data_IF_606342416878
#
_entry.id   IF_606342416878
#
_cell.length_a   1.000
_cell.length_b   1.000
_cell.length_c   1.000
_cell.angle_alpha   90.00
_cell.angle_beta   90.00
_cell.angle_gamma   90.00
#
_symmetry.space_group_name_H-M   'P 1'
#
loop_
_entity.id
_entity.type
_entity.pdbx_description
1 polymer ?
#
# COMPACT_ATOMS: atom_id res chain seq x y z
N UNK A 1 -20.84 17.71 -26.84
CA UNK A 1 -20.74 16.52 -26.07
C UNK A 1 -19.25 16.26 -25.67
N UNK A 2 -19.48 16.31 -24.46
CA UNK A 2 -17.97 16.11 -23.43
C UNK A 2 -17.71 14.59 -23.18
N UNK A 3 -16.32 14.00 -23.37
CA UNK A 3 -16.49 12.62 -23.07
C UNK A 3 -16.48 11.77 -21.73
N UNK A 4 -17.45 11.22 -21.72
CA UNK A 4 -17.63 10.64 -20.03
C UNK A 4 -16.03 10.06 -19.61
N UNK A 5 -16.02 11.07 -18.15
CA UNK A 5 -14.90 11.02 -17.73
C UNK A 5 -14.79 9.58 -16.89
N UNK A 6 -13.32 8.58 -17.11
CA UNK A 6 -13.57 7.55 -16.18
C UNK A 6 -14.06 7.42 -14.70
N UNK A 7 -14.54 7.13 -14.37
CA UNK A 7 -15.44 6.86 -12.97
C UNK A 7 -14.05 6.25 -12.42
N UNK A 8 -12.83 6.18 -11.83
CA UNK A 8 -12.29 5.11 -10.58
C UNK A 8 -13.33 4.78 -9.76
N UNK A 9 -13.45 3.84 -9.99
CA UNK A 9 -14.14 2.69 -8.61
C UNK A 9 -13.33 3.49 -7.50
N UNK A 10 -14.05 4.11 -6.53
CA UNK A 10 -13.59 4.61 -5.31
C UNK A 10 -12.92 3.12 -4.39
N UNK A 11 -11.69 2.96 -3.82
CA UNK A 11 -11.28 2.02 -3.00
C UNK A 11 -12.21 2.43 -1.54
N UNK A 12 -12.66 1.76 -1.12
CA UNK A 12 -13.84 1.78 0.13
C UNK A 12 -12.68 1.55 1.34
N UNK A 13 -12.93 1.89 2.37
CA UNK A 13 -12.16 1.86 3.71
C UNK A 13 -12.04 0.52 4.27
N UNK A 14 -13.79 -0.35 3.96
CA UNK A 14 -13.64 -1.45 4.11
C UNK A 14 -12.71 -2.48 3.45
N UNK A 15 -12.77 -2.27 1.98
CA UNK A 15 -11.79 -2.98 1.36
C UNK A 15 -10.31 -3.25 1.65
N UNK A 16 -10.21 -1.44 2.13
CA UNK A 16 -8.57 -1.31 2.74
C UNK A 16 -8.25 -2.19 3.74
N UNK A 17 -9.45 -2.57 4.75
CA UNK A 17 -9.28 -3.44 6.06
C UNK A 17 -9.18 -4.87 5.71
N UNK A 18 -9.85 -5.13 4.36
CA UNK A 18 -10.00 -6.66 4.24
C UNK A 18 -8.86 -7.22 3.60
N UNK A 19 -8.05 -6.16 2.50
CA UNK A 19 -7.16 -6.06 1.94
C UNK A 19 -5.63 -6.47 2.54
N UNK A 20 -5.71 -5.86 4.13
CA UNK A 20 -4.86 -5.90 4.94
C UNK A 20 -4.64 -6.50 5.67
N UNK A 21 -6.01 -7.32 6.22
CA UNK A 21 -6.36 -8.42 6.87
C UNK A 21 -5.32 -9.92 6.08
N UNK A 22 -6.22 -9.77 5.00
CA UNK A 22 -5.53 -11.09 4.48
C UNK A 22 -4.16 -10.69 4.40
N UNK A 23 -3.46 -9.68 3.85
CA UNK A 23 -1.63 -9.47 3.48
C UNK A 23 -0.93 -10.19 4.87
N UNK A 24 -1.79 -9.56 6.25
CA UNK A 24 -1.17 -9.68 7.48
C UNK A 24 -0.91 -11.72 7.75
N UNK A 25 -2.62 -11.90 7.69
CA UNK A 25 -2.15 -13.21 7.68
C UNK A 25 -1.38 -14.54 6.69
N UNK A 26 -1.38 -13.89 5.76
CA UNK A 26 -0.94 -14.93 4.07
C UNK A 26 0.84 -14.47 4.14
N UNK A 27 0.87 -13.11 3.67
CA UNK A 27 2.26 -12.54 3.30
C UNK A 27 3.59 -13.43 4.51
N UNK A 28 3.39 -13.28 6.21
CA UNK A 28 4.42 -13.89 6.76
C UNK A 28 4.22 -15.44 6.45
N UNK A 29 3.27 -15.90 6.34
CA UNK A 29 3.59 -17.61 5.63
C UNK A 29 3.50 -17.88 4.45
N UNK A 30 2.91 -17.09 3.49
CA UNK A 30 3.77 -17.47 2.06
C UNK A 30 5.51 -17.04 1.97
N UNK A 31 5.98 -15.64 2.94
CA UNK A 31 7.69 -15.94 3.02
C UNK A 31 8.28 -17.10 3.61
N UNK A 32 7.94 -17.70 4.61
CA UNK A 32 8.24 -18.54 5.54
C UNK A 32 7.98 -19.81 4.75
N UNK A 33 7.28 -20.66 3.41
CA UNK A 33 6.93 -21.44 2.64
C UNK A 33 8.44 -20.87 1.59
N UNK A 34 8.29 -19.83 1.22
CA UNK A 34 9.09 -19.00 -0.27
C UNK A 34 10.79 -19.32 0.22
N UNK A 35 10.83 -19.27 1.65
CA UNK A 35 12.54 -19.31 2.25
C UNK A 35 13.20 -19.64 1.54
N UNK A 36 13.20 -21.37 1.66
CA UNK A 36 13.94 -22.39 1.09
C UNK A 36 14.54 -22.44 -0.34
N UNK A 37 13.34 -21.65 -1.01
CA UNK A 37 13.48 -21.64 -2.38
C UNK A 37 13.81 -20.48 -3.19
N UNK A 38 14.30 -18.97 -2.61
CA UNK A 38 14.29 -17.56 -3.52
C UNK A 38 15.23 -17.72 -4.06
N UNK A 39 15.75 -17.49 -4.82
CA UNK A 39 17.07 -17.74 -5.61
C UNK A 39 18.18 -16.18 -4.80
N UNK A 40 19.35 -16.42 -4.47
CA UNK A 40 19.94 -15.64 -3.97
C UNK A 40 20.55 -14.09 -4.85
N UNK A 41 20.38 -14.34 -5.89
CA UNK A 41 20.49 -13.30 -6.80
C UNK A 41 19.18 -12.27 -7.09
N UNK A 42 18.25 -13.01 -7.22
CA UNK A 42 16.72 -12.08 -7.15
C UNK A 42 16.75 -11.18 -6.16
N UNK A 43 17.23 -11.80 -4.55
CA UNK A 43 17.00 -11.22 -3.13
C UNK A 43 18.12 -9.84 -3.54
N UNK A 44 19.65 -10.02 -4.25
CA UNK A 44 20.51 -8.98 -4.07
C UNK A 44 19.79 -8.10 -5.03
N UNK A 45 19.17 -8.22 -6.38
CA UNK A 45 18.71 -7.28 -7.29
C UNK A 45 17.81 -6.52 -6.40
N UNK A 46 17.20 -7.18 -5.61
CA UNK A 46 16.14 -5.97 -4.63
C UNK A 46 16.79 -5.38 -3.52
N UNK A 47 17.73 -5.82 -3.09
CA UNK A 47 18.42 -5.08 -2.28
C UNK A 47 18.80 -3.87 -2.87
N UNK A 48 19.65 -4.37 -3.62
CA UNK A 48 20.49 -2.89 -4.61
C UNK A 48 19.30 -2.18 -5.53
N UNK A 49 18.26 -2.56 -6.09
CA UNK A 49 16.85 -1.61 -6.17
C UNK A 49 16.66 -0.95 -5.35
N UNK A 50 16.65 -0.89 -3.64
CA UNK A 50 15.74 -0.11 -2.92
C UNK A 50 17.05 0.38 -2.58
N UNK A 51 18.18 0.29 -2.59
CA UNK A 51 19.50 0.87 -2.15
C UNK A 51 19.55 2.15 -3.18
N UNK A 52 19.11 1.96 -4.48
CA UNK A 52 19.52 2.83 -5.71
C UNK A 52 18.63 4.26 -4.89
N UNK A 53 19.22 5.77 -4.92
CA UNK A 53 18.48 6.52 -4.96
C UNK A 53 17.42 7.34 -6.08
N UNK A 54 17.36 6.88 -6.66
CA UNK A 54 16.38 7.26 -8.04
C UNK A 54 15.10 8.06 -7.35
N UNK A 55 15.14 9.38 -7.41
CA UNK A 55 14.08 10.38 -7.43
C UNK A 55 12.67 10.13 -8.16
N UNK A 56 12.76 8.68 -8.57
CA UNK A 56 11.78 8.45 -9.54
C UNK A 56 10.34 8.00 -7.98
N UNK A 57 9.72 8.74 -7.38
CA UNK A 57 8.46 8.44 -6.33
C UNK A 57 7.92 8.04 -7.16
N UNK A 58 7.25 7.88 -8.30
CA UNK A 58 6.13 6.79 -9.15
C UNK A 58 7.08 5.63 -9.39
N UNK A 59 8.28 4.83 -9.14
CA UNK A 59 8.57 3.57 -9.42
C UNK A 59 8.61 3.13 -8.15
N UNK A 60 8.70 3.23 -6.99
CA UNK A 60 8.79 2.94 -5.96
C UNK A 60 7.67 2.12 -5.02
N UNK A 61 6.24 2.20 -5.46
CA UNK A 61 5.26 1.31 -5.29
C UNK A 61 5.64 0.17 -5.98
N UNK A 62 5.82 -0.07 -7.72
CA UNK A 62 6.06 -1.05 -8.32
C UNK A 62 7.12 -1.94 -7.93
N UNK A 63 8.27 -1.64 -7.02
CA UNK A 63 9.26 -1.92 -6.97
C UNK A 63 9.17 -2.77 -5.58
N UNK A 64 7.99 -2.23 -4.76
CA UNK A 64 7.28 -3.35 -3.34
C UNK A 64 6.41 -3.96 -3.81
N UNK A 65 5.43 -3.73 -5.01
CA UNK A 65 4.56 -4.89 -5.04
C UNK A 65 5.81 -6.30 -5.65
N UNK A 66 6.25 -5.79 -6.58
CA UNK A 66 7.11 -7.12 -7.21
C UNK A 66 8.12 -7.48 -6.23
N UNK A 67 8.14 -7.06 -4.93
CA UNK A 67 9.33 -7.43 -3.94
C UNK A 67 8.31 -8.68 -3.55
N UNK A 68 7.03 -8.51 -3.48
CA UNK A 68 6.63 -9.34 -2.26
C UNK A 68 5.60 -10.04 -3.21
N UNK A 69 5.19 -10.06 -4.62
CA UNK A 69 4.85 -11.24 -5.80
C UNK A 69 6.06 -12.04 -5.61
N UNK A 70 7.12 -11.38 -5.50
CA UNK A 70 8.66 -13.09 -5.53
C UNK A 70 8.33 -13.32 -4.64
N UNK A 71 8.24 -12.86 -3.63
CA UNK A 71 8.16 -13.75 -2.33
C UNK A 71 6.78 -14.80 -2.34
N UNK A 72 5.99 -14.50 -2.70
CA UNK A 72 4.40 -14.96 -2.82
C UNK A 72 4.41 -16.31 -3.72
N UNK A 73 5.20 -15.94 -5.02
CA UNK A 73 5.16 -16.80 -5.92
C UNK A 73 6.21 -18.02 -6.01
N UNK A 74 7.16 -17.68 -4.97
CA UNK A 74 8.22 -18.88 -4.88
C UNK A 74 7.77 -19.80 -3.98
N UNK A 75 6.14 -19.54 -2.94
CA UNK A 75 6.20 -20.42 -1.80
C UNK A 75 5.38 -21.81 -1.99
N UNK A 76 5.50 -21.93 -3.15
CA UNK A 76 4.69 -23.68 -3.58
C UNK A 76 3.51 -23.87 -3.86
N UNK A 77 3.02 -23.01 -3.14
CA UNK A 77 1.09 -22.81 -2.82
C UNK A 77 0.65 -22.20 -3.93
N UNK A 78 0.22 -23.19 -4.88
CA UNK A 78 -0.47 -22.28 -6.14
C UNK A 78 -2.15 -21.74 -5.69
N UNK A 79 -2.95 -22.06 -4.68
CA UNK A 79 -3.73 -21.38 -4.19
C UNK A 79 -3.29 -20.45 -3.54
N UNK A 80 -2.51 -20.05 -3.05
CA UNK A 80 -1.85 -18.97 -1.86
C UNK A 80 -1.19 -17.78 -3.32
N UNK A 81 -0.95 -18.20 -4.11
CA UNK A 81 -0.47 -17.82 -5.44
C UNK A 81 -1.48 -16.85 -5.73
N UNK A 82 -2.58 -17.75 -6.27
CA UNK A 82 -3.66 -17.20 -7.33
C UNK A 82 -4.62 -16.35 -6.36
N UNK A 83 -4.54 -16.68 -5.17
CA UNK A 83 -5.85 -15.91 -4.16
C UNK A 83 -4.69 -14.38 -4.06
N UNK A 84 -3.26 -14.35 -3.41
CA UNK A 84 -2.78 -13.24 -3.41
C UNK A 84 -2.54 -12.15 -5.02
N UNK A 85 -2.50 -12.92 -5.56
CA UNK A 85 -2.35 -12.02 -6.83
C UNK A 85 -3.76 -11.33 -7.45
N UNK A 86 -5.10 -11.75 -6.93
CA UNK A 86 -6.12 -10.49 -7.19
C UNK A 86 -6.00 -9.82 -6.30
N UNK A 87 -5.35 -10.36 -4.27
CA UNK A 87 -5.08 -9.45 -3.58
C UNK A 87 -3.98 -8.10 -3.77
N UNK A 88 -3.06 -8.47 -4.29
CA UNK A 88 -2.42 -6.83 -4.96
C UNK A 88 -3.18 -6.39 -6.27
N UNK A 89 -3.64 -6.38 -6.79
CA UNK A 89 -4.21 -5.98 -7.88
C UNK A 89 -5.18 -4.91 -7.11
N UNK A 90 -5.96 -5.67 -6.05
CA UNK A 90 -6.74 -4.37 -5.41
C UNK A 90 -5.92 -3.26 -4.33
N UNK A 91 -4.77 -4.28 -4.06
CA UNK A 91 -4.10 -3.39 -2.89
C UNK A 91 -3.12 -2.44 -4.03
N UNK A 92 -2.65 -2.74 -5.10
CA UNK A 92 -2.58 -1.49 -6.08
C UNK A 92 -3.05 -0.22 -6.64
N UNK A 93 -4.59 -0.48 -6.24
CA UNK A 93 -5.59 0.56 -6.58
C UNK A 93 -5.87 1.54 -5.05
N UNK A 94 -5.61 0.83 -3.78
CA UNK A 94 -5.22 1.19 -2.40
C UNK A 94 -4.38 2.30 -2.77
N UNK A 95 -2.96 1.77 -3.16
CA UNK A 95 -1.67 2.95 -3.57
C UNK A 95 -1.65 4.12 -4.05
N UNK A 96 -2.06 3.84 -5.31
CA UNK A 96 -2.26 5.18 -6.39
C UNK A 96 -3.48 5.81 -5.52
N UNK A 97 -4.71 5.52 -4.84
CA UNK A 97 -5.33 6.32 -4.21
C UNK A 97 -4.73 7.39 -3.07
N UNK A 98 -4.07 6.58 -2.26
CA UNK A 98 -3.53 7.22 -1.39
C UNK A 98 -2.67 8.19 -1.89
N UNK A 99 -1.58 7.68 -2.76
CA UNK A 99 -0.52 8.39 -3.38
C UNK A 99 -0.47 10.02 -3.87
N UNK A 100 -1.90 9.87 -5.00
CA UNK A 100 -2.41 10.90 -5.52
C UNK A 100 -2.27 12.44 -4.54
N UNK A 101 -2.40 12.28 -3.29
CA UNK A 101 -3.12 13.45 -2.13
C UNK A 101 -2.19 14.01 -1.56
N UNK A 102 -0.69 13.40 -1.65
CA UNK A 102 0.80 13.97 -1.26
C UNK A 102 0.48 13.73 0.42
N UNK A 103 -0.18 13.15 1.03
CA UNK A 103 0.19 12.62 2.11
C UNK A 103 1.48 11.98 2.73
N UNK A 104 2.36 12.39 3.83
CA UNK A 104 3.60 11.34 3.77
C UNK A 104 3.34 9.98 3.99
N UNK A 105 3.61 9.01 2.79
CA UNK A 105 3.46 7.53 3.09
C UNK A 105 4.49 7.56 3.88
N UNK A 106 4.65 6.21 4.03
CA UNK A 106 5.55 5.90 5.41
C UNK A 106 6.64 5.58 4.28
N UNK A 107 8.11 5.63 4.74
CA UNK A 107 8.98 5.21 4.18
C UNK A 107 9.22 3.73 4.36
N UNK A 108 8.69 2.78 3.45
CA UNK A 108 8.58 1.27 3.85
C UNK A 108 10.34 0.87 2.99
N UNK A 109 10.73 2.12 2.75
CA UNK A 109 12.14 1.44 2.06
C UNK A 109 13.21 0.86 3.30
N UNK A 110 13.01 1.23 4.42
CA UNK A 110 14.22 0.24 5.34
C UNK A 110 13.67 -1.34 6.21
N UNK A 111 12.08 -1.22 5.69
CA UNK A 111 11.56 -2.34 6.23
C UNK A 111 11.71 -3.41 5.42
N UNK A 112 11.77 -2.97 3.58
CA UNK A 112 11.97 -3.87 2.80
C UNK A 112 13.37 -4.36 3.11
N UNK A 113 14.47 -3.50 2.96
CA UNK A 113 15.95 -3.73 3.47
C UNK A 113 16.23 -4.74 4.33
N UNK A 114 15.47 -4.68 5.55
CA UNK A 114 15.33 -5.29 6.62
C UNK A 114 15.14 -6.90 6.42
N UNK A 115 13.94 -7.39 5.60
CA UNK A 115 13.52 -8.57 5.50
C UNK A 115 14.39 -9.27 4.34
N UNK A 116 14.79 -8.71 3.15
CA UNK A 116 15.52 -8.95 2.22
C UNK A 116 16.70 -9.29 3.15
N UNK A 117 17.46 -8.90 3.90
CA UNK A 117 18.79 -9.09 4.43
C UNK A 117 18.43 -9.92 5.46
N UNK A 118 17.39 -10.36 6.64
CA UNK A 118 17.16 -11.65 6.98
C UNK A 118 16.83 -12.59 6.40
N UNK A 119 16.18 -12.79 5.21
CA UNK A 119 16.43 -13.74 4.20
C UNK A 119 17.73 -13.92 3.86
N UNK A 120 18.65 -13.23 3.07
CA UNK A 120 19.91 -13.88 3.09
C UNK A 120 20.75 -14.16 4.19
N UNK A 121 20.31 -13.85 5.20
CA UNK A 121 20.81 -14.68 6.42
C UNK A 121 20.65 -15.75 7.03
N UNK A 122 19.62 -16.20 5.88
CA UNK A 122 18.55 -17.35 6.62
C UNK A 122 18.02 -17.45 7.94
N UNK A 123 17.62 -16.23 8.03
CA UNK A 123 16.81 -15.54 9.87
C UNK A 123 15.28 -15.87 9.49
N UNK A 124 14.74 -16.83 8.69
CA UNK A 124 13.46 -17.29 7.98
C UNK A 124 12.21 -16.20 9.07
N UNK A 125 12.52 -16.99 10.96
CA UNK A 125 11.34 -16.06 11.73
C UNK A 125 11.10 -14.88 11.70
N UNK A 126 12.83 -14.23 11.79
CA UNK A 126 12.96 -12.64 11.91
C UNK A 126 12.26 -12.14 10.74
N UNK A 127 12.54 -12.80 9.26
CA UNK A 127 11.80 -11.86 8.66
C UNK A 127 10.32 -12.08 8.38
N UNK A 128 10.15 -13.13 8.51
CA UNK A 128 8.40 -13.33 9.09
C UNK A 128 7.61 -11.84 9.83
N UNK A 129 8.49 -12.23 11.27
CA UNK A 129 7.86 -10.99 12.05
C UNK A 129 8.40 -9.71 11.22
N UNK A 130 9.18 -9.23 10.74
CA UNK A 130 9.23 -8.15 10.20
C UNK A 130 8.76 -8.07 8.88
N UNK A 131 8.20 -9.06 8.14
CA UNK A 131 7.04 -8.88 6.88
C UNK A 131 5.91 -8.49 7.33
N UNK A 132 5.43 -9.35 8.57
CA UNK A 132 4.02 -8.66 9.38
C UNK A 132 4.22 -7.28 10.25
N UNK A 133 4.80 -6.81 10.58
CA UNK A 133 5.59 -5.32 10.32
C UNK A 133 5.30 -4.06 9.67
N UNK A 134 6.01 -4.92 8.78
CA UNK A 134 6.17 -3.95 7.22
C UNK A 134 4.46 -3.72 7.19
N UNK A 135 3.36 -4.88 7.21
CA UNK A 135 2.43 -4.91 6.65
C UNK A 135 1.35 -3.79 7.58
N UNK A 136 1.53 -4.08 8.70
CA UNK A 136 0.95 -3.33 9.67
C UNK A 136 0.82 -1.88 9.56
N UNK A 137 2.20 -1.97 9.91
CA UNK A 137 2.44 -0.24 9.18
C UNK A 137 1.57 0.72 7.75
N UNK A 138 1.72 -0.36 6.87
CA UNK A 138 1.76 0.13 5.60
C UNK A 138 -0.44 0.05 5.80
N UNK A 139 -0.75 -0.69 6.67
CA UNK A 139 -1.94 -0.45 6.65
C UNK A 139 -2.67 0.44 7.98
N UNK A 140 -1.88 0.79 8.58
CA UNK A 140 -1.78 2.06 9.21
C UNK A 140 -2.06 3.51 8.45
N UNK A 141 -1.00 3.55 7.69
CA UNK A 141 -0.64 4.56 7.06
C UNK A 141 -1.93 4.54 5.71
N UNK A 142 -2.40 3.76 5.24
CA UNK A 142 -3.44 3.79 4.57
C UNK A 142 -4.89 4.01 5.41
N UNK A 143 -4.60 3.88 6.34
CA UNK A 143 -6.16 3.73 6.94
C UNK A 143 -5.74 5.19 7.46
N UNK A 144 -4.73 5.86 7.92
CA UNK A 144 -4.88 7.32 8.51
C UNK A 144 -5.46 8.18 7.30
N UNK A 145 -5.34 7.85 5.52
CA UNK A 145 -5.13 8.74 4.73
C UNK A 145 -6.79 8.66 4.36
N UNK A 146 -7.25 7.54 4.57
CA UNK A 146 -9.19 7.24 4.13
C UNK A 146 -9.94 8.14 5.30
N UNK A 147 -9.29 7.77 6.77
CA UNK A 147 -9.83 8.52 7.83
C UNK A 147 -9.43 10.23 7.67
N UNK A 148 -8.94 10.57 7.20
CA UNK A 148 -8.62 12.03 6.83
C UNK A 148 -9.63 12.62 5.83
N UNK A 149 -9.49 11.92 4.82
CA UNK A 149 -10.70 11.88 3.52
C UNK A 149 -11.98 12.29 4.48
N UNK A 150 -12.34 10.69 4.66
CA UNK A 150 -13.85 11.19 5.66
C UNK A 150 -14.18 12.18 6.28
N UNK A 151 -13.10 12.63 7.46
CA UNK A 151 -13.06 14.41 7.81
C UNK A 151 -13.39 15.74 6.88
N UNK A 152 -12.67 15.22 6.14
CA UNK A 152 -12.44 16.76 5.00
C UNK A 152 -14.30 16.92 4.52
N UNK A 153 -14.58 15.01 3.67
CA UNK A 153 -15.82 15.39 2.92
C UNK A 153 -16.65 15.28 4.21
N UNK A 154 -16.63 15.55 5.31
CA UNK A 154 -17.61 15.69 6.64
C UNK A 154 -18.02 17.10 7.20
N UNK A 155 -16.70 17.91 6.89
CA UNK A 155 -17.22 19.17 7.11
C UNK A 155 -18.39 20.07 6.69
N UNK A 156 -19.03 20.69 7.39
CA UNK A 156 -20.47 21.10 7.01
C UNK A 156 -19.82 22.15 6.32
N UNK A 157 -20.52 22.99 4.99
CA UNK A 157 -20.09 24.15 4.18
C UNK A 157 -19.99 25.57 5.76
N UNK A 158 -18.81 26.19 5.38
CA UNK A 158 -18.79 27.19 6.18
C UNK A 158 -19.60 28.27 6.71
N UNK A 159 -20.21 28.01 7.58
CA UNK A 159 -21.29 29.33 7.86
C UNK A 159 -21.10 30.45 7.91
N UNK A 160 -20.46 30.86 7.30
CA UNK A 160 -20.05 32.45 7.22
C UNK A 160 -20.29 32.80 5.27
N UNK A 161 -19.98 31.80 4.58
CA UNK A 161 -20.19 31.91 3.07
C UNK A 161 -22.07 31.86 3.11
N UNK A 162 -22.88 31.36 3.70
CA UNK A 162 -24.52 31.24 4.07
C UNK A 162 -24.93 32.80 4.83
N UNK A 163 -23.92 33.27 5.75
CA UNK A 163 -24.25 34.78 6.20
C UNK A 163 -23.70 35.66 4.79
N UNK A 164 -22.58 35.80 3.86
CA UNK A 164 -21.93 36.84 2.67
C UNK A 164 -23.00 36.78 1.65
N UNK A 165 -24.13 35.46 1.56
CA UNK A 165 -25.52 35.83 0.63
C UNK A 165 -26.06 36.62 1.51
N UNK A 166 -26.56 36.34 2.53
CA UNK A 166 -28.14 37.13 3.52
C UNK A 166 -27.59 38.54 3.32
N UNK A 167 -26.61 39.20 3.40
CA UNK A 167 -25.50 40.34 3.46
C UNK A 167 -25.71 40.94 2.19
N UNK A 168 -26.44 40.92 1.02
CA UNK A 168 -26.42 40.92 -0.75
C UNK A 168 -27.85 41.60 -0.82
N UNK A 169 -29.28 41.37 -0.12
CA UNK A 169 -30.10 41.14 -0.25
C UNK A 169 -30.98 41.95 0.03
N UNK A 170 -30.57 42.45 1.38
CA UNK A 170 -31.24 43.67 2.29
C UNK A 170 -30.77 45.27 1.90
N UNK A 171 -29.95 45.71 0.70
CA UNK A 171 -30.38 46.71 0.33
C UNK A 171 -30.69 47.14 -1.19
N UNK A 172 -31.95 46.96 -1.12
CA UNK A 172 -33.34 47.92 -1.96
C UNK A 172 -34.16 47.72 -1.59
#
# INVERSE_FOLDING_TARGET
>A
MPKKGIYVTDVSLNDVVQIFQTRLEIEPVALRLAAPYLPEKELLYFKESFNRDEADFHCGFRLDTAMHLFIIEHCGNRFIIDMMHQVFDQNTRVIISSKQNKTKIHDARKEHLEIINLLMDNSVEKAQTAMYAHVENCKRAALDYFYNLQAFSSQPAPTYKTQLKMSYNDAK
#
